data_IF_542962617177
#
_entry.id   IF_542962617177
#
_cell.length_a   1.000
_cell.length_b   1.000
_cell.length_c   1.000
_cell.angle_alpha   90.00
_cell.angle_beta   90.00
_cell.angle_gamma   90.00
#
_symmetry.space_group_name_H-M   'P 1'
#
loop_
_entity.id
_entity.type
_entity.pdbx_description
1 polymer ?
#
# COMPACT_ATOMS: atom_id res chain seq x y z
N UNK A 1 -16.26 2.02 2.94
CA UNK A 1 -15.08 2.85 2.70
C UNK A 1 -13.98 1.74 2.66
N UNK A 2 -13.11 1.62 2.44
CA UNK A 2 -11.66 0.66 2.51
C UNK A 2 -10.67 1.94 1.96
N UNK A 3 -10.06 2.20 3.26
CA UNK A 3 -8.84 2.92 3.52
C UNK A 3 -7.81 2.74 2.63
N UNK A 4 -7.03 3.76 2.23
CA UNK A 4 -5.99 3.37 1.80
C UNK A 4 -5.09 2.28 2.11
N UNK A 5 -4.97 2.02 3.82
CA UNK A 5 -4.59 0.94 4.56
C UNK A 5 -4.81 -0.14 4.34
N UNK A 6 -6.29 -0.64 4.01
CA UNK A 6 -6.88 -1.70 3.62
C UNK A 6 -6.96 -1.97 2.37
N UNK A 7 -6.82 -1.26 1.50
CA UNK A 7 -6.63 -1.66 0.34
C UNK A 7 -4.85 -2.02 -0.20
N UNK A 8 -3.83 -1.06 0.36
CA UNK A 8 -2.46 -1.41 0.77
C UNK A 8 -2.46 -3.19 1.02
N UNK A 9 -2.87 -3.74 1.99
CA UNK A 9 -3.13 -4.65 2.86
C UNK A 9 -3.58 -5.84 2.00
N UNK A 10 -4.70 -5.56 1.01
CA UNK A 10 -5.52 -6.15 -0.09
C UNK A 10 -4.47 -6.59 -0.78
N UNK A 11 -3.85 -5.88 -1.83
CA UNK A 11 -2.47 -5.72 -2.60
C UNK A 11 -1.18 -6.83 -2.24
N UNK A 12 -0.66 -6.27 -0.91
CA UNK A 12 -0.16 -7.34 -0.51
C UNK A 12 -0.19 -8.49 -0.42
N UNK A 13 -1.26 -8.87 0.17
CA UNK A 13 -1.84 -10.34 0.11
C UNK A 13 -2.22 -10.83 -0.78
N UNK A 14 -2.99 -10.41 -1.69
CA UNK A 14 -2.91 -10.48 -2.83
C UNK A 14 -1.48 -10.78 -3.97
N UNK A 15 -0.47 -10.74 -3.42
CA UNK A 15 0.59 -11.06 -3.82
C UNK A 15 1.53 -12.03 -2.94
N UNK A 16 0.91 -12.61 -1.81
CA UNK A 16 1.12 -13.58 -1.09
C UNK A 16 2.68 -13.11 0.03
N UNK A 17 2.71 -11.65 0.32
CA UNK A 17 3.84 -10.88 0.80
C UNK A 17 3.53 -10.85 2.33
N UNK A 18 4.17 -11.24 3.21
CA UNK A 18 3.83 -10.65 4.23
C UNK A 18 5.07 -9.34 4.25
N UNK A 19 4.20 -8.44 5.76
CA UNK A 19 4.75 -7.18 5.45
C UNK A 19 5.98 -6.93 5.71
N UNK A 20 6.60 -7.74 5.84
CA UNK A 20 8.53 -7.50 6.39
C UNK A 20 8.74 -7.42 5.07
N UNK A 21 8.59 -8.65 4.05
CA UNK A 21 8.82 -8.71 2.81
C UNK A 21 8.48 -7.63 1.58
N UNK A 22 7.16 -7.45 2.02
CA UNK A 22 6.86 -6.18 1.43
C UNK A 22 7.60 -4.76 1.70
N UNK A 23 8.01 -4.65 2.83
CA UNK A 23 8.19 -3.64 3.69
C UNK A 23 9.69 -2.95 2.58
N UNK A 24 10.78 -4.48 2.37
CA UNK A 24 11.73 -4.81 2.31
C UNK A 24 12.24 -4.33 0.70
N UNK A 25 10.73 -5.19 -0.28
CA UNK A 25 11.02 -4.50 -1.19
C UNK A 25 10.40 -3.00 -1.84
N UNK A 26 10.41 -2.11 -1.32
CA UNK A 26 10.05 -0.93 -1.01
C UNK A 26 11.30 -0.19 -0.54
N UNK A 27 11.74 -0.32 0.22
CA UNK A 27 12.80 -0.14 0.80
C UNK A 27 11.97 0.63 2.73
N UNK A 28 10.96 0.12 2.77
CA UNK A 28 10.41 1.04 3.84
C UNK A 28 10.70 0.01 5.18
N UNK A 29 10.66 0.30 6.46
CA UNK A 29 10.22 -0.33 7.78
C UNK A 29 9.01 -1.04 8.03
N UNK A 30 9.05 -1.90 8.32
CA UNK A 30 8.36 -3.10 8.53
C UNK A 30 7.04 -2.21 9.52
N UNK A 31 7.53 -1.30 10.42
CA UNK A 31 6.46 -0.46 11.32
C UNK A 31 5.60 0.36 10.72
N UNK A 32 6.31 0.58 9.44
CA UNK A 32 5.67 1.90 8.63
C UNK A 32 3.99 0.96 8.04
N UNK A 33 4.61 0.11 7.07
CA UNK A 33 3.83 -0.26 6.43
C UNK A 33 2.64 -0.82 7.48
N UNK A 34 2.77 -1.44 8.90
CA UNK A 34 1.82 -2.03 9.43
C UNK A 34 0.66 -0.67 10.46
N UNK A 35 1.56 0.17 10.43
CA UNK A 35 0.95 1.34 10.71
C UNK A 35 0.20 1.91 10.01
N UNK A 36 0.23 1.99 8.37
CA UNK A 36 -0.61 2.31 7.20
C UNK A 36 -1.90 1.12 7.16
N UNK A 37 -1.22 -0.02 7.42
CA UNK A 37 -2.19 -1.01 7.16
C UNK A 37 -3.19 -1.45 8.36
N UNK A 38 -2.99 -0.33 9.39
CA UNK A 38 -3.79 -0.56 10.78
C UNK A 38 -5.01 0.87 10.71
N UNK A 39 -4.51 1.60 9.61
CA UNK A 39 -5.10 3.11 9.68
C UNK A 39 -4.34 4.16 11.06
N UNK A 40 -3.62 3.88 11.22
CA UNK A 40 -2.61 3.88 12.75
C UNK A 40 -1.47 5.83 11.72
N UNK A 41 -1.45 5.40 11.01
CA UNK A 41 -0.99 6.46 9.77
C UNK A 41 -1.35 6.79 8.58
N UNK A 42 -1.13 8.00 8.16
CA UNK A 42 -1.69 7.79 6.96
C UNK A 42 -0.11 7.98 5.92
N UNK A 43 0.32 7.07 4.98
CA UNK A 43 0.44 6.99 3.98
C UNK A 43 1.24 9.08 3.36
N UNK A 44 2.56 9.64 3.44
CA UNK A 44 2.95 10.67 2.61
C UNK A 44 2.45 10.46 0.61
N UNK A 45 2.71 10.95 0.39
CA UNK A 45 2.30 11.17 -0.91
C UNK A 45 3.86 10.43 -2.06
N UNK A 46 4.91 10.92 -1.67
CA UNK A 46 6.04 9.77 -1.71
C UNK A 46 5.91 8.44 -1.56
N UNK A 47 4.74 7.99 -0.72
CA UNK A 47 4.88 6.53 0.08
C UNK A 47 3.63 6.10 -0.77
N UNK A 48 3.05 7.02 -0.80
CA UNK A 48 1.60 6.20 -1.56
C UNK A 48 2.61 5.98 -3.67
N UNK A 49 3.12 7.03 -3.56
CA UNK A 49 4.03 6.74 -5.46
C UNK A 49 4.85 5.25 -5.19
N UNK A 50 5.38 5.13 -4.54
CA UNK A 50 6.15 4.43 -4.62
C UNK A 50 5.34 2.72 -4.28
N UNK A 51 4.35 2.81 -3.45
CA UNK A 51 3.90 2.03 -3.28
C UNK A 51 2.64 1.17 -4.57
N UNK A 52 2.63 2.38 -5.48
CA UNK A 52 2.00 2.52 -6.37
C UNK A 52 2.35 1.69 -7.89
N UNK A 53 3.97 2.06 -7.66
CA UNK A 53 5.13 1.82 -8.36
C UNK A 53 4.85 0.79 -8.27
N UNK A 54 5.35 -0.02 -6.93
CA UNK A 54 5.48 -1.28 -6.58
C UNK A 54 4.35 -2.29 -7.18
N UNK A 55 3.28 -2.03 -6.73
CA UNK A 55 2.07 -2.70 -6.87
C UNK A 55 1.19 -2.77 -8.69
N UNK A 56 2.02 -1.31 -9.46
CA UNK A 56 1.62 -1.20 -10.75
C UNK A 56 -0.12 -0.94 -10.75
N UNK A 57 -0.08 -0.18 -9.80
CA UNK A 57 -1.66 0.63 -9.83
C UNK A 57 -1.51 2.16 -9.94
N UNK A 58 -2.59 2.93 -9.73
CA UNK A 58 -2.96 3.95 -10.39
C UNK A 58 -2.33 4.68 -8.35
N UNK A 59 -1.91 6.11 -8.34
CA UNK A 59 -2.33 6.50 -6.95
C UNK A 59 -3.71 6.98 -6.39
N UNK A 60 -4.36 7.22 -7.40
CA UNK A 60 -5.86 7.42 -7.59
C UNK A 60 -6.54 6.02 -7.13
N UNK A 61 -6.21 4.69 -7.58
CA UNK A 61 -6.84 3.70 -6.98
C UNK A 61 -6.31 3.35 -5.56
N UNK A 62 -5.09 3.70 -5.00
CA UNK A 62 -4.91 3.60 -3.87
C UNK A 62 -5.59 4.62 -2.63
N UNK A 63 -5.76 6.29 -3.25
CA UNK A 63 -6.47 6.77 -2.47
C UNK A 63 -7.84 6.75 -2.37
N UNK A 64 -8.70 6.48 -3.70
CA UNK A 64 -10.19 6.89 -3.61
C UNK A 64 -11.19 5.19 -4.05
N UNK A 65 -10.05 4.16 -4.56
CA UNK A 65 -10.44 3.07 -4.68
C UNK A 65 -11.62 2.79 -5.55
N UNK A 66 -11.18 3.74 -6.54
CA UNK A 66 -12.06 3.44 -8.07
C UNK A 66 -11.23 3.12 -9.29
N UNK A 67 -11.62 2.16 -9.78
CA UNK A 67 -10.97 1.57 -11.12
C UNK A 67 -9.32 1.11 -10.69
N UNK A 68 -9.50 -0.26 -10.58
CA UNK A 68 -7.66 -0.89 -11.28
C UNK A 68 -7.98 -0.76 -12.84
N UNK A 69 -7.38 0.18 -13.31
CA UNK A 69 -6.84 0.42 -14.67
C UNK A 69 -6.13 -1.21 -15.33
N UNK A 70 -7.25 -1.52 -15.94
CA UNK A 70 -7.06 -2.57 -16.70
C UNK A 70 -6.23 -2.76 -17.91
#
# INVERSE_FOLDING_TARGET
>A
MHDIGSRVKELRVERGLTVEEFAEQIDFVKSIIWSYELGKKKPSVNHIERMAEFFHVSEEYLLDGDQKVS
#
